data_IF_641385592837
#
_entry.id   IF_641385592837
#
_cell.length_a   1.000
_cell.length_b   1.000
_cell.length_c   1.000
_cell.angle_alpha   90.00
_cell.angle_beta   90.00
_cell.angle_gamma   90.00
#
_symmetry.space_group_name_H-M   'P 1'
#
loop_
_entity.id
_entity.type
_entity.pdbx_description
1 polymer ?
#
# COMPACT_ATOMS: atom_id res chain seq x y z
N UNK A 1 -42.57 -1.83 -57.01
CA UNK A 1 -43.03 -2.66 -56.20
C UNK A 1 -42.01 -3.55 -56.24
N UNK A 2 -40.85 -3.89 -55.08
CA UNK A 2 -41.07 -3.58 -53.77
C UNK A 2 -39.82 -3.32 -53.08
N UNK A 3 -40.00 -2.20 -52.32
CA UNK A 3 -39.10 -1.59 -51.25
C UNK A 3 -37.98 -2.90 -50.81
N UNK A 4 -36.44 -2.61 -51.10
CA UNK A 4 -35.45 -3.21 -50.70
C UNK A 4 -34.68 -1.88 -49.58
N UNK A 5 -35.11 -2.03 -48.20
CA UNK A 5 -34.44 -0.61 -47.19
C UNK A 5 -33.21 -1.51 -46.86
N UNK A 6 -32.38 -0.88 -46.47
CA UNK A 6 -30.83 -1.73 -45.51
C UNK A 6 -31.52 -1.32 -44.22
N UNK A 7 -31.48 -2.74 -43.73
CA UNK A 7 -31.49 -3.35 -42.22
C UNK A 7 -30.81 -1.70 -41.13
N UNK A 8 -31.15 -1.45 -39.94
CA UNK A 8 -30.80 -0.80 -39.09
C UNK A 8 -30.00 -1.51 -38.64
N UNK A 9 -28.88 -0.94 -37.75
CA UNK A 9 -27.69 -2.00 -37.21
C UNK A 9 -28.69 -2.04 -35.63
N UNK A 10 -28.37 -3.69 -35.62
CA UNK A 10 -28.48 -4.20 -34.07
C UNK A 10 -27.91 -3.14 -32.99
N UNK A 11 -28.88 -2.97 -31.80
CA UNK A 11 -28.07 -2.27 -30.80
C UNK A 11 -27.38 -3.42 -30.10
N UNK A 12 -25.92 -2.85 -29.65
CA UNK A 12 -25.00 -4.16 -28.92
C UNK A 12 -25.28 -4.57 -27.81
N UNK A 13 -25.47 -5.86 -27.67
CA UNK A 13 -25.57 -7.02 -26.68
C UNK A 13 -25.10 -6.60 -25.75
N UNK A 14 -25.36 -5.84 -24.74
CA UNK A 14 -24.65 -5.60 -23.27
C UNK A 14 -24.47 -6.74 -22.81
N UNK A 15 -22.98 -7.26 -23.29
CA UNK A 15 -22.81 -8.87 -21.96
C UNK A 15 -22.64 -7.85 -20.27
N UNK A 16 -23.95 -8.86 -20.27
CA UNK A 16 -23.96 -8.54 -18.30
C UNK A 16 -22.91 -9.49 -18.21
N UNK A 17 -21.63 -8.67 -17.34
CA UNK A 17 -21.00 -10.28 -16.17
C UNK A 17 -21.56 -10.32 -15.57
N UNK A 18 -22.32 -11.61 -15.44
CA UNK A 18 -22.77 -12.25 -14.57
C UNK A 18 -21.93 -12.74 -13.50
N UNK A 19 -21.73 -11.94 -12.71
CA UNK A 19 -20.26 -12.69 -10.97
C UNK A 19 -20.83 -13.57 -10.79
N UNK A 20 -19.99 -14.89 -10.84
CA UNK A 20 -20.39 -16.47 -10.13
C UNK A 20 -20.82 -16.67 -9.09
N UNK A 21 -21.88 -15.81 -8.75
CA UNK A 21 -22.37 -15.83 -7.17
C UNK A 21 -23.83 -16.87 -7.66
N UNK A 22 -23.74 -17.98 -7.06
CA UNK A 22 -25.29 -18.48 -7.13
C UNK A 22 -26.00 -17.25 -6.34
N UNK A 23 -26.18 -16.29 -6.79
CA UNK A 23 -26.70 -15.14 -5.62
C UNK A 23 -28.21 -15.35 -6.01
N UNK A 24 -29.31 -16.38 -6.81
CA UNK A 24 -30.05 -16.15 -6.37
C UNK A 24 -30.96 -16.83 -5.01
N UNK A 25 -29.77 -18.02 -4.46
CA UNK A 25 -30.40 -18.40 -3.21
C UNK A 25 -30.46 -17.53 -1.82
N UNK A 26 -29.54 -16.23 -2.22
CA UNK A 26 -28.86 -15.55 -1.41
C UNK A 26 -29.93 -14.08 -1.32
N UNK A 27 -30.37 -13.49 -2.70
CA UNK A 27 -31.28 -12.42 -3.00
C UNK A 27 -32.63 -12.31 -2.35
N UNK A 28 -33.03 -13.57 -2.08
CA UNK A 28 -34.75 -13.84 -1.26
C UNK A 28 -34.20 -13.82 0.40
N UNK A 29 -33.13 -13.95 0.62
CA UNK A 29 -32.32 -13.70 2.24
C UNK A 29 -33.09 -12.53 2.76
N UNK A 30 -33.71 -12.60 4.27
CA UNK A 30 -33.59 -11.15 5.02
C UNK A 30 -32.36 -11.18 5.62
N UNK A 31 -32.00 -9.85 6.03
CA UNK A 31 -30.88 -9.22 6.44
C UNK A 31 -31.08 -10.52 8.54
N UNK A 32 -32.25 -10.84 8.65
CA UNK A 32 -32.49 -11.64 9.85
C UNK A 32 -31.68 -13.11 9.64
N UNK A 33 -31.69 -13.41 8.24
CA UNK A 33 -32.01 -14.71 8.04
C UNK A 33 -30.10 -14.65 7.81
N UNK A 34 -29.50 -13.86 6.68
CA UNK A 34 -28.55 -13.88 6.47
C UNK A 34 -27.34 -13.64 7.83
N UNK A 35 -27.80 -13.26 8.89
CA UNK A 35 -27.01 -12.87 10.04
C UNK A 35 -27.04 -14.41 11.01
N UNK A 36 -28.54 -15.30 10.77
CA UNK A 36 -28.39 -16.32 11.08
C UNK A 36 -27.84 -17.56 10.65
N UNK A 37 -27.62 -16.96 9.04
CA UNK A 37 -26.47 -18.41 8.48
C UNK A 37 -25.19 -18.14 8.97
N UNK A 38 -24.94 -16.82 8.88
CA UNK A 38 -23.15 -15.85 9.45
C UNK A 38 -23.12 -16.70 10.91
N UNK A 39 -24.02 -16.64 12.01
CA UNK A 39 -23.55 -17.17 13.38
C UNK A 39 -23.89 -18.77 13.14
N UNK A 40 -24.61 -19.05 12.07
CA UNK A 40 -23.97 -21.11 12.38
C UNK A 40 -23.03 -21.27 11.79
N UNK A 41 -22.52 -20.45 10.83
CA UNK A 41 -20.98 -21.07 9.84
C UNK A 41 -19.76 -20.38 11.31
N UNK A 42 -20.09 -19.36 11.72
CA UNK A 42 -19.10 -19.07 12.75
C UNK A 42 -18.60 -19.86 14.04
N UNK A 43 -20.01 -20.96 14.33
CA UNK A 43 -19.86 -21.66 15.38
C UNK A 43 -19.32 -22.76 14.64
N UNK A 44 -19.18 -23.36 13.51
CA UNK A 44 -18.41 -24.23 12.77
C UNK A 44 -17.24 -24.36 12.38
N UNK A 45 -16.87 -22.66 12.28
CA UNK A 45 -15.25 -22.17 11.59
C UNK A 45 -14.82 -22.49 12.97
N UNK A 46 -15.67 -22.10 14.48
CA UNK A 46 -14.72 -21.75 15.90
C UNK A 46 -14.76 -23.61 16.69
N UNK A 47 -15.28 -24.40 16.14
CA UNK A 47 -15.47 -26.00 16.67
C UNK A 47 -14.42 -26.08 15.62
N UNK A 48 -13.68 -26.05 13.98
CA UNK A 48 -12.87 -26.92 13.26
C UNK A 48 -11.84 -26.27 13.80
N UNK A 49 -11.72 -24.70 14.51
CA UNK A 49 -10.23 -24.14 14.81
C UNK A 49 -10.01 -24.84 16.15
N UNK A 50 -10.97 -24.78 16.78
CA UNK A 50 -10.65 -26.02 18.60
C UNK A 50 -9.95 -27.36 17.76
N UNK A 51 -10.62 -27.99 16.83
CA UNK A 51 -10.00 -29.47 16.35
C UNK A 51 -9.10 -29.35 15.36
N UNK A 52 -8.05 -28.35 15.02
CA UNK A 52 -7.05 -27.86 14.56
C UNK A 52 -5.75 -27.70 15.26
N UNK A 53 -6.00 -27.33 16.52
CA UNK A 53 -4.90 -27.02 17.98
C UNK A 53 -5.10 -27.72 18.75
N UNK A 54 -6.01 -29.09 18.67
CA UNK A 54 -5.84 -30.49 19.32
C UNK A 54 -4.43 -31.02 19.05
N UNK A 55 -3.35 -31.17 19.81
CA UNK A 55 -2.50 -32.43 19.43
C UNK A 55 -3.37 -33.48 18.67
N UNK A 56 -2.79 -33.91 17.38
CA UNK A 56 -3.55 -35.58 16.06
C UNK A 56 -2.59 -36.67 17.08
N UNK A 57 -2.90 -37.17 17.94
CA UNK A 57 -2.59 -38.06 18.62
C UNK A 57 -2.68 -39.30 18.27
N UNK A 58 -4.16 -39.54 17.71
CA UNK A 58 -4.94 -40.90 17.61
C UNK A 58 -5.69 -40.56 16.47
N UNK A 59 -6.31 -39.63 15.62
CA UNK A 59 -7.31 -39.60 14.61
C UNK A 59 -6.77 -39.58 13.44
N UNK A 60 -6.53 -40.37 12.31
CA UNK A 60 -5.90 -41.05 10.92
C UNK A 60 -6.32 -39.68 9.96
N UNK A 61 -7.55 -38.81 10.18
CA UNK A 61 -7.64 -37.97 9.72
C UNK A 61 -6.53 -36.79 9.13
N UNK A 62 -5.84 -36.75 8.03
CA UNK A 62 -4.90 -35.98 7.99
C UNK A 62 -5.15 -34.47 8.10
N UNK A 63 -4.20 -33.44 8.76
CA UNK A 63 -4.71 -32.00 8.78
C UNK A 63 -4.98 -31.52 8.22
N UNK A 64 -4.78 -31.58 6.53
CA UNK A 64 -5.26 -31.52 4.88
C UNK A 64 -6.92 -31.42 4.96
N UNK A 65 -7.44 -32.38 5.66
CA UNK A 65 -8.73 -32.38 5.78
C UNK A 65 -9.80 -31.84 6.30
N UNK A 66 -8.82 -31.16 7.78
CA UNK A 66 -9.68 -30.18 8.80
C UNK A 66 -9.16 -28.56 8.01
N UNK A 67 -8.10 -28.40 7.35
CA UNK A 67 -7.91 -27.11 6.64
C UNK A 67 -8.70 -27.05 5.46
N UNK A 68 -8.71 -28.23 4.96
CA UNK A 68 -9.67 -27.80 3.00
C UNK A 68 -11.16 -27.50 3.76
N UNK A 69 -11.74 -28.37 5.07
CA UNK A 69 -13.39 -27.82 5.74
C UNK A 69 -12.94 -26.58 6.18
N UNK A 70 -12.40 -25.87 6.68
CA UNK A 70 -12.30 -24.15 7.12
C UNK A 70 -11.97 -23.45 6.37
N UNK A 71 -11.64 -24.22 5.00
CA UNK A 71 -11.31 -23.41 4.04
C UNK A 71 -12.93 -22.83 3.31
N UNK A 72 -13.41 -24.12 3.04
CA UNK A 72 -14.79 -24.38 2.16
C UNK A 72 -15.64 -23.85 3.46
N UNK A 73 -15.69 -23.65 4.38
CA UNK A 73 -16.69 -23.06 5.32
C UNK A 73 -16.46 -21.31 5.11
N UNK A 74 -15.71 -20.85 5.02
CA UNK A 74 -15.07 -19.74 4.57
C UNK A 74 -15.35 -18.93 3.55
N UNK A 75 -14.69 -19.94 2.69
CA UNK A 75 -15.89 -19.85 1.19
C UNK A 75 -17.13 -19.13 0.86
N UNK A 76 -17.87 -20.00 1.96
CA UNK A 76 -19.26 -19.52 2.04
C UNK A 76 -19.75 -18.39 3.05
N UNK A 77 -19.06 -18.14 3.70
CA UNK A 77 -19.14 -16.70 4.65
C UNK A 77 -19.09 -16.00 3.60
N UNK A 78 -18.05 -15.57 3.17
CA UNK A 78 -18.04 -14.52 1.95
C UNK A 78 -18.88 -14.22 1.52
N UNK A 79 -19.80 -14.76 0.32
CA UNK A 79 -20.76 -14.38 -0.04
C UNK A 79 -22.10 -13.90 0.78
N UNK A 80 -22.00 -14.09 1.89
CA UNK A 80 -22.91 -13.84 3.46
C UNK A 80 -22.74 -12.58 3.81
N UNK A 81 -21.67 -12.55 3.87
CA UNK A 81 -20.95 -11.46 4.61
C UNK A 81 -21.52 -10.26 3.46
N UNK A 82 -21.31 -10.48 2.01
CA UNK A 82 -21.16 -9.71 1.42
C UNK A 82 -22.64 -9.05 0.82
N UNK A 83 -23.49 -9.90 0.95
CA UNK A 83 -24.77 -9.59 0.43
C UNK A 83 -25.31 -9.20 2.01
N UNK A 84 -25.33 -9.27 2.92
CA UNK A 84 -25.57 -8.71 4.81
C UNK A 84 -25.06 -7.04 4.39
N UNK A 85 -23.85 -7.13 3.52
CA UNK A 85 -23.19 -5.78 3.64
C UNK A 85 -23.78 -4.61 2.49
N UNK A 86 -24.17 -5.19 1.74
CA UNK A 86 -24.59 -5.06 0.55
C UNK A 86 -26.50 -4.03 0.54
N UNK A 87 -27.09 -5.02 1.44
CA UNK A 87 -28.59 -4.31 2.16
C UNK A 87 -28.33 -3.44 3.25
N UNK A 88 -27.18 -3.29 4.15
CA UNK A 88 -27.47 -2.13 5.16
C UNK A 88 -26.93 -0.89 4.13
N UNK A 89 -26.36 -0.92 3.19
CA UNK A 89 -25.42 0.02 2.64
C UNK A 89 -26.94 0.77 1.85
N UNK A 90 -27.54 -0.38 1.12
CA UNK A 90 -28.62 0.13 0.57
C UNK A 90 -29.57 1.21 1.17
N UNK A 91 -30.12 0.14 2.23
CA UNK A 91 -31.10 0.82 3.62
C UNK A 91 -30.50 1.91 4.15
N UNK A 92 -29.32 1.78 4.44
CA UNK A 92 -28.66 3.24 5.14
C UNK A 92 -28.40 4.05 4.42
N UNK A 93 -28.69 4.14 3.07
CA UNK A 93 -28.70 5.07 2.14
C UNK A 93 -27.05 6.05 2.11
N UNK A 94 -25.87 5.17 2.07
CA UNK A 94 -24.50 5.60 2.97
C UNK A 94 -24.05 5.87 1.04
N UNK A 95 -24.49 6.17 0.00
CA UNK A 95 -24.33 6.07 -1.02
C UNK A 95 -24.88 6.82 -1.77
N UNK A 96 -24.64 8.02 -2.38
CA UNK A 96 -25.44 8.61 -3.40
C UNK A 96 -25.90 8.43 -4.98
N UNK A 97 -24.85 7.02 -4.81
CA UNK A 97 -25.35 5.87 -6.11
C UNK A 97 -25.60 4.91 -6.29
N UNK A 98 -25.83 4.33 -5.14
CA UNK A 98 -26.60 2.60 -5.08
C UNK A 98 -27.73 2.79 -4.45
N UNK A 99 -28.48 2.82 -5.22
CA UNK A 99 -30.32 2.92 -5.05
C UNK A 99 -30.27 1.13 -4.95
N UNK A 100 -30.08 0.34 -5.41
CA UNK A 100 -30.35 -1.37 -5.24
C UNK A 100 -29.06 -2.08 -4.90
N UNK A 101 -29.29 -3.34 -4.28
CA UNK A 101 -28.09 -4.37 -4.34
C UNK A 101 -27.62 -4.61 -5.58
N UNK A 102 -28.79 -4.46 -6.82
CA UNK A 102 -27.99 -4.81 -8.22
C UNK A 102 -26.85 -3.71 -8.17
N UNK A 103 -26.89 -2.46 -7.90
CA UNK A 103 -26.15 -1.11 -8.50
C UNK A 103 -24.81 -1.67 -7.16
N UNK A 104 -24.81 -1.97 -6.08
CA UNK A 104 -24.27 -2.29 -5.41
C UNK A 104 -22.89 -2.92 -6.04
N UNK A 105 -23.46 -4.40 -6.40
CA UNK A 105 -22.79 -5.59 -6.72
C UNK A 105 -21.57 -5.52 -7.98
N UNK A 106 -22.63 -3.87 -8.78
CA UNK A 106 -21.98 -3.04 -10.49
C UNK A 106 -20.98 -2.27 -9.86
N UNK A 107 -20.82 -1.50 -9.18
CA UNK A 107 -19.98 -0.29 -8.20
C UNK A 107 -18.78 -1.43 -7.84
N UNK A 108 -18.55 -2.68 -7.88
CA UNK A 108 -17.15 -3.15 -8.18
C UNK A 108 -17.04 -3.73 -5.99
N UNK A 109 -18.28 -3.25 -5.33
CA UNK A 109 -18.20 -3.12 -3.87
C UNK A 109 -18.02 -4.69 -3.30
N UNK A 110 -18.29 -5.63 -4.77
CA UNK A 110 -18.44 -6.92 -4.42
C UNK A 110 -17.11 -7.90 -4.53
N UNK A 111 -16.10 -6.69 -5.13
CA UNK A 111 -15.04 -7.61 -5.54
C UNK A 111 -14.23 -8.20 -4.49
N UNK A 112 -14.33 -7.22 -3.39
CA UNK A 112 -13.65 -8.04 -2.19
C UNK A 112 -13.72 -9.46 -1.19
N UNK A 113 -14.95 -9.92 -1.59
CA UNK A 113 -15.87 -10.59 -0.99
C UNK A 113 -15.68 -11.97 -1.85
N UNK A 114 -15.64 -11.42 -3.65
CA UNK A 114 -15.14 -12.63 -4.69
C UNK A 114 -14.03 -12.72 -4.10
N UNK A 115 -12.99 -11.58 -4.18
CA UNK A 115 -11.20 -12.31 -3.56
C UNK A 115 -11.21 -13.08 -2.75
N UNK A 116 -12.03 -12.76 -1.76
CA UNK A 116 -12.13 -13.70 -0.56
C UNK A 116 -12.44 -15.04 -0.89
N UNK A 117 -13.69 -15.19 -1.48
CA UNK A 117 -13.76 -16.59 -1.92
C UNK A 117 -13.35 -17.22 -2.67
N UNK A 118 -12.64 -16.63 -3.62
CA UNK A 118 -11.38 -17.47 -4.83
C UNK A 118 -9.93 -17.35 -3.99
N UNK A 119 -9.78 -16.47 -2.72
CA UNK A 119 -8.80 -17.17 -2.57
C UNK A 119 -8.91 -18.56 -1.40
N UNK A 120 -10.22 -18.53 -0.75
CA UNK A 120 -10.38 -20.07 0.31
C UNK A 120 -10.60 -20.90 -0.87
N UNK A 121 -10.86 -20.65 -2.06
CA UNK A 121 -11.05 -22.00 -2.81
C UNK A 121 -10.19 -22.37 -3.23
N UNK A 122 -8.81 -21.45 -3.59
CA UNK A 122 -7.70 -22.14 -3.98
C UNK A 122 -6.53 -22.63 -2.89
N UNK A 123 -7.27 -22.25 -1.47
CA UNK A 123 -6.62 -22.94 -0.18
C UNK A 123 -7.24 -24.28 -0.32
N UNK A 124 -8.50 -24.00 -0.43
CA UNK A 124 -9.46 -25.63 -0.64
C UNK A 124 -8.63 -26.72 -1.30
N UNK A 125 -8.58 -26.46 -2.50
CA UNK A 125 -7.80 -27.14 -3.31
C UNK A 125 -6.22 -27.59 -3.22
N UNK A 126 -5.68 -26.46 -2.70
CA UNK A 126 -4.59 -27.21 -2.14
C UNK A 126 -4.30 -28.12 -0.90
N UNK A 127 -5.09 -27.65 -0.07
CA UNK A 127 -5.62 -28.76 0.91
C UNK A 127 -5.87 -29.94 0.72
N UNK A 128 -7.13 -30.09 -0.67
CA UNK A 128 -7.35 -31.84 -1.29
C UNK A 128 -5.81 -32.30 -1.79
N UNK A 129 -5.40 -31.45 -2.27
CA UNK A 129 -3.71 -32.02 -3.28
C UNK A 129 -3.17 -32.75 -1.81
N UNK A 130 -2.65 -31.69 -0.93
CA UNK A 130 -1.81 -32.73 0.23
C UNK A 130 -2.22 -33.39 0.71
N UNK A 131 -4.12 -33.57 0.90
CA UNK A 131 -4.46 -34.74 1.97
C UNK A 131 -4.11 -35.79 0.97
N UNK A 132 -4.04 -36.23 -0.54
CA UNK A 132 -3.85 -37.11 -1.60
C UNK A 132 -2.24 -37.52 -1.66
N UNK A 133 -1.08 -36.69 -0.76
CA UNK A 133 0.06 -36.74 -1.28
C UNK A 133 0.57 -37.63 0.26
N UNK A 134 1.54 -38.88 -0.02
CA UNK A 134 1.92 -39.54 1.28
C UNK A 134 2.55 -38.41 2.80
N UNK A 135 2.79 -38.52 3.73
CA UNK A 135 3.18 -37.84 4.66
C UNK A 135 4.72 -37.83 4.63
N UNK A 136 5.27 -36.80 3.79
CA UNK A 136 6.86 -36.51 4.46
C UNK A 136 6.38 -35.24 5.79
N UNK A 137 7.18 -36.40 7.06
CA UNK A 137 6.84 -35.54 8.31
C UNK A 137 7.31 -34.04 8.10
N UNK A 138 8.67 -33.62 7.24
CA UNK A 138 8.91 -32.15 7.13
C UNK A 138 8.67 -31.40 7.00
N UNK A 139 8.38 -31.50 5.19
CA UNK A 139 7.95 -31.13 4.30
C UNK A 139 6.25 -30.61 4.79
N UNK A 140 5.39 -31.56 5.55
CA UNK A 140 4.17 -31.30 5.62
C UNK A 140 3.80 -30.52 6.66
N UNK A 141 4.96 -30.07 7.83
CA UNK A 141 4.79 -29.23 8.67
C UNK A 141 5.13 -28.11 8.43
N UNK A 142 5.92 -27.36 7.41
CA UNK A 142 6.42 -26.30 6.81
C UNK A 142 5.46 -26.10 5.90
N UNK A 143 4.80 -26.68 4.91
CA UNK A 143 3.47 -26.42 4.07
C UNK A 143 2.46 -25.83 4.74
N UNK A 144 2.35 -26.78 6.13
CA UNK A 144 0.60 -26.21 7.17
C UNK A 144 1.37 -25.34 7.57
N UNK A 145 2.24 -24.57 8.35
CA UNK A 145 2.72 -23.67 8.55
C UNK A 145 2.67 -22.36 7.75
N UNK A 146 3.45 -22.66 6.15
CA UNK A 146 2.79 -21.51 4.92
C UNK A 146 1.47 -21.50 5.05
N UNK A 147 0.84 -22.48 5.21
CA UNK A 147 -0.34 -22.11 4.71
C UNK A 147 -1.37 -21.82 5.98
N UNK A 148 -1.31 -21.62 7.00
CA UNK A 148 -1.52 -20.94 8.26
C UNK A 148 -0.81 -19.50 7.91
N UNK A 149 -0.41 -19.21 7.90
CA UNK A 149 0.36 -17.73 6.96
C UNK A 149 -0.78 -17.18 6.18
N UNK A 150 -0.91 -18.15 5.16
CA UNK A 150 -1.94 -17.36 4.07
C UNK A 150 -3.21 -17.52 4.79
N UNK A 151 -3.95 -18.30 5.72
CA UNK A 151 -5.27 -17.90 5.98
C UNK A 151 -4.84 -16.71 6.63
N UNK A 152 -3.75 -16.88 7.31
CA UNK A 152 -4.15 -15.45 8.53
C UNK A 152 -3.95 -14.12 7.79
N UNK A 153 -3.32 -14.10 6.67
CA UNK A 153 -3.27 -13.55 5.67
C UNK A 153 -4.62 -12.62 4.90
N UNK A 154 -5.23 -13.85 4.41
CA UNK A 154 -6.17 -13.72 3.75
C UNK A 154 -7.86 -13.32 4.68
N UNK A 155 -7.36 -13.64 6.02
CA UNK A 155 -8.17 -12.93 7.07
C UNK A 155 -8.04 -11.71 7.47
N UNK A 156 -7.31 -11.43 8.02
CA UNK A 156 -6.56 -9.51 7.70
C UNK A 156 -6.53 -8.78 6.99
N UNK A 157 -5.97 -9.20 5.67
CA UNK A 157 -5.65 -8.05 4.92
C UNK A 157 -6.79 -7.69 3.75
N UNK A 158 -7.89 -8.64 3.84
CA UNK A 158 -9.11 -8.64 2.49
C UNK A 158 -10.16 -7.52 2.37
N UNK A 159 -9.39 -6.59 3.97
CA UNK A 159 -10.07 -5.29 4.13
C UNK A 159 -9.70 -4.19 3.25
N UNK A 160 -8.59 -4.68 2.52
CA UNK A 160 -7.52 -3.74 2.01
C UNK A 160 -7.23 -4.11 0.65
N UNK A 161 -7.65 -5.26 -0.23
CA UNK A 161 -7.43 -5.88 -1.22
C UNK A 161 -7.74 -5.49 -2.85
N UNK A 162 -8.94 -4.95 -2.79
CA UNK A 162 -9.25 -4.31 -4.26
C UNK A 162 -8.23 -2.97 -4.48
N UNK A 163 -7.54 -2.90 -4.90
CA UNK A 163 -6.40 -1.95 -6.07
C UNK A 163 -5.62 -2.51 -6.01
N UNK A 164 -5.45 -3.79 -6.95
CA UNK A 164 -3.97 -4.79 -6.97
C UNK A 164 -3.55 -3.78 -8.28
N UNK A 165 -2.38 -2.58 -7.51
CA UNK A 165 -0.82 -2.21 -8.04
C UNK A 165 -0.61 -1.51 -6.83
N UNK A 166 -1.61 -0.82 -6.26
CA UNK A 166 -1.31 0.43 -5.37
C UNK A 166 -1.23 0.15 -3.76
N UNK A 167 -1.91 -1.22 -3.56
CA UNK A 167 -1.97 -1.54 -2.53
C UNK A 167 -1.07 -2.53 -1.62
N UNK A 168 -0.65 -3.28 -2.22
CA UNK A 168 0.89 -3.69 -1.26
C UNK A 168 1.99 -2.45 -1.01
N UNK A 169 1.94 -1.66 -0.84
CA UNK A 169 2.76 -0.39 -1.31
C UNK A 169 1.94 0.51 -0.49
N UNK A 170 0.74 0.41 -0.33
CA UNK A 170 -0.46 0.93 0.52
C UNK A 170 -0.35 0.25 2.30
N UNK A 171 -0.68 -1.44 2.05
CA UNK A 171 -0.06 -1.97 3.54
C UNK A 171 1.12 -1.49 3.87
N UNK A 172 2.25 -2.05 2.92
CA UNK A 172 3.44 -1.24 3.39
C UNK A 172 3.92 0.22 4.47
N UNK A 173 3.18 0.75 3.70
CA UNK A 173 2.92 2.31 4.51
C UNK A 173 1.90 2.41 5.42
N UNK A 174 0.91 1.37 5.16
CA UNK A 174 -0.10 1.37 6.41
C UNK A 174 0.85 0.41 7.92
N UNK A 175 1.55 -0.49 7.66
CA UNK A 175 2.06 -1.17 8.84
C UNK A 175 3.64 -0.30 9.10
N UNK A 176 4.07 0.65 8.14
CA UNK A 176 5.52 1.54 8.03
C UNK A 176 4.75 2.68 9.06
N UNK A 177 3.33 3.25 8.92
CA UNK A 177 2.92 4.26 9.99
C UNK A 177 2.25 3.45 11.18
N UNK A 178 2.01 2.14 11.58
CA UNK A 178 1.42 1.70 12.45
C UNK A 178 2.74 1.02 13.31
N UNK A 179 3.79 0.87 13.07
CA UNK A 179 5.21 0.57 13.70
C UNK A 179 5.66 1.28 14.03
N UNK A 180 5.87 2.79 13.46
CA UNK A 180 5.91 4.06 13.94
C UNK A 180 4.98 4.51 14.71
N UNK A 181 3.58 4.64 14.50
CA UNK A 181 3.23 5.43 15.78
C UNK A 181 3.45 4.28 17.08
N UNK A 182 3.60 3.04 16.97
CA UNK A 182 4.05 2.20 18.13
C UNK A 182 5.76 2.51 18.77
N UNK A 183 6.52 2.86 17.94
CA UNK A 183 8.14 3.44 18.48
C UNK A 183 8.40 4.91 18.44
N UNK A 184 7.54 5.35 18.09
CA UNK A 184 7.66 7.62 18.16
C UNK A 184 7.24 7.22 19.90
N UNK A 185 5.86 6.34 19.85
CA UNK A 185 5.81 6.25 21.25
C UNK A 185 5.98 4.88 21.94
N UNK A 186 7.60 4.75 22.45
CA UNK A 186 7.84 3.31 22.91
C UNK A 186 7.13 3.50 24.52
N UNK A 187 6.41 2.22 24.38
CA UNK A 187 5.39 2.23 25.44
C UNK A 187 6.28 3.07 26.62
N UNK A 188 5.19 4.05 26.98
CA UNK A 188 4.49 3.98 28.62
C UNK A 188 5.22 4.24 29.83
N UNK A 189 6.60 4.05 29.68
CA UNK A 189 7.23 3.98 31.09
C UNK A 189 7.61 4.86 31.64
N UNK A 190 7.86 6.23 30.63
CA UNK A 190 7.66 7.74 31.23
C UNK A 190 6.68 7.84 31.64
N UNK A 191 6.28 8.41 32.67
CA UNK A 191 5.01 9.14 33.20
C UNK A 191 4.71 10.55 32.74
N UNK A 192 6.06 11.10 32.14
CA UNK A 192 6.62 12.62 32.23
C UNK A 192 6.33 12.98 30.70
N UNK A 193 5.18 13.65 30.38
CA UNK A 193 5.26 14.15 29.27
C UNK A 193 5.68 14.03 27.92
N UNK A 194 5.96 12.71 27.10
CA UNK A 194 5.95 12.14 25.73
C UNK A 194 4.81 11.86 24.98
N UNK A 195 3.71 11.22 26.10
CA UNK A 195 2.63 10.41 25.75
C UNK A 195 1.55 12.11 24.79
N UNK A 196 1.42 13.21 25.80
CA UNK A 196 0.92 14.20 25.39
C UNK A 196 1.02 15.03 24.10
N UNK A 197 2.78 14.84 23.54
CA UNK A 197 2.97 15.36 21.80
C UNK A 197 2.00 15.08 20.84
N UNK A 198 1.95 13.47 20.72
CA UNK A 198 1.15 13.29 19.00
C UNK A 198 0.12 13.71 19.32
N UNK A 199 -1.07 13.95 20.21
CA UNK A 199 -1.96 14.69 20.56
C UNK A 199 -2.02 15.94 20.59
N UNK A 200 -0.93 16.45 20.52
CA UNK A 200 -1.06 18.19 20.23
C UNK A 200 -1.63 18.59 18.70
N UNK A 201 -1.69 19.91 18.62
CA UNK A 201 -2.07 20.11 16.70
C UNK A 201 -1.02 20.53 16.38
N UNK A 202 -0.09 20.70 16.54
CA UNK A 202 1.44 20.37 16.35
C UNK A 202 1.64 19.45 15.41
N UNK A 203 1.33 18.50 15.30
CA UNK A 203 1.55 17.01 14.93
C UNK A 203 0.21 16.53 14.31
N UNK A 204 -0.30 17.45 13.19
CA UNK A 204 -1.34 17.38 12.32
C UNK A 204 -1.75 18.63 11.47
N UNK A 205 -2.05 17.70 10.61
CA UNK A 205 -2.38 19.09 8.93
C UNK A 205 -4.10 18.36 8.92
N UNK A 206 -4.90 19.82 9.07
CA UNK A 206 -5.80 19.54 8.63
C UNK A 206 -6.06 19.84 6.60
N UNK A 207 -6.13 18.68 5.67
CA UNK A 207 -6.01 18.92 4.37
C UNK A 207 -7.24 18.20 3.95
N UNK A 208 -7.37 18.73 2.90
CA UNK A 208 -8.64 18.59 1.68
C UNK A 208 -8.15 17.00 1.23
N UNK A 209 -8.90 16.35 0.80
CA UNK A 209 -8.72 15.13 0.95
C UNK A 209 -8.08 15.02 -0.21
N UNK A 210 -8.20 15.24 -1.22
CA UNK A 210 -7.15 15.48 -2.81
C UNK A 210 -5.81 15.82 -2.98
N UNK A 211 -5.22 16.91 -1.68
CA UNK A 211 -4.04 17.03 -0.82
C UNK A 211 -3.66 15.89 -0.33
N UNK A 212 -4.58 15.59 1.08
CA UNK A 212 -4.40 14.21 1.48
C UNK A 212 -3.94 12.74 0.64
N UNK A 213 -4.81 12.91 0.15
CA UNK A 213 -4.45 11.39 -1.01
C UNK A 213 -3.43 11.55 -2.22
N UNK A 214 -3.03 12.99 -2.52
CA UNK A 214 -1.95 13.39 -2.87
C UNK A 214 -0.28 12.72 -2.29
N UNK A 215 -0.48 13.04 -1.09
CA UNK A 215 1.05 13.00 0.14
C UNK A 215 0.99 11.46 0.50
N UNK A 216 -0.37 10.61 1.01
CA UNK A 216 -0.18 9.47 0.93
C UNK A 216 0.10 8.51 -0.60
N UNK A 217 -0.35 8.76 -1.76
CA UNK A 217 -0.15 8.54 -2.96
C UNK A 217 1.65 8.93 -3.82
N UNK A 218 2.17 9.97 -2.69
CA UNK A 218 3.85 9.92 -3.31
C UNK A 218 3.92 11.00 -4.61
N UNK A 219 2.61 11.64 -4.76
CA UNK A 219 1.85 12.31 -6.29
C UNK A 219 2.89 13.83 -5.91
N UNK A 220 2.26 14.10 -4.48
CA UNK A 220 3.12 15.41 -3.75
C UNK A 220 3.55 15.40 -2.56
N UNK A 221 4.41 16.17 -2.11
CA UNK A 221 4.89 16.47 -0.51
C UNK A 221 5.16 18.17 -0.17
N UNK A 222 5.42 18.00 0.87
CA UNK A 222 5.80 19.10 1.53
C UNK A 222 7.17 19.37 1.69
N UNK A 223 7.74 20.30 1.64
CA UNK A 223 9.25 20.82 1.77
C UNK A 223 9.51 21.94 2.38
N UNK A 224 11.03 22.09 3.04
CA UNK A 224 10.92 23.82 3.42
C UNK A 224 10.72 24.84 2.06
N UNK A 225 10.64 25.53 2.68
CA UNK A 225 10.60 26.78 1.85
C UNK A 225 12.06 27.83 2.10
N UNK A 226 12.78 27.92 1.70
CA UNK A 226 14.03 28.61 1.80
C UNK A 226 14.03 29.19 0.07
N UNK A 227 12.93 29.63 -0.33
CA UNK A 227 13.62 30.32 -1.11
C UNK A 227 14.38 29.99 -2.69
N UNK A 228 14.97 29.11 -2.55
CA UNK A 228 15.89 28.36 -3.72
C UNK A 228 15.31 27.02 -4.15
N UNK A 229 15.52 26.61 -5.13
CA UNK A 229 15.82 25.18 -5.03
C UNK A 229 17.40 24.69 -4.96
N UNK A 230 16.89 23.23 -4.45
CA UNK A 230 18.35 22.77 -4.62
C UNK A 230 19.31 22.93 -5.82
N UNK A 231 20.07 23.53 -6.02
CA UNK A 231 21.02 23.54 -7.27
C UNK A 231 22.19 22.28 -7.28
N UNK A 232 22.80 21.95 -8.50
CA UNK A 232 23.82 20.79 -8.86
C UNK A 232 24.87 21.44 -8.48
N UNK A 233 25.42 22.88 -8.75
CA UNK A 233 26.47 23.35 -8.09
C UNK A 233 26.68 23.58 -6.82
N UNK A 234 28.10 23.52 -7.01
CA UNK A 234 28.75 23.24 -5.17
C UNK A 234 28.40 24.74 -4.86
N UNK A 235 27.95 26.21 -5.09
CA UNK A 235 28.13 27.61 -5.03
C UNK A 235 26.34 27.64 -4.71
N UNK A 236 25.60 26.83 -5.24
CA UNK A 236 24.36 26.48 -5.34
C UNK A 236 23.46 25.42 -4.35
N UNK A 237 24.30 24.66 -4.18
CA UNK A 237 24.40 23.82 -2.72
C UNK A 237 24.93 24.44 -1.51
N UNK A 238 25.90 25.22 -2.00
CA UNK A 238 26.40 26.04 -0.51
C UNK A 238 25.08 27.13 0.44
N UNK A 239 24.78 27.82 -1.22
CA UNK A 239 23.37 28.76 -0.65
C UNK A 239 22.55 28.34 -0.21
N UNK A 240 21.86 27.42 -0.58
CA UNK A 240 20.81 26.65 -0.23
C UNK A 240 21.05 26.07 1.14
N UNK A 241 22.53 25.79 1.32
CA UNK A 241 22.31 24.66 3.05
C UNK A 241 22.55 25.79 3.80
N UNK A 242 22.76 27.30 3.69
CA UNK A 242 23.43 28.32 4.16
C UNK A 242 21.65 29.06 4.64
N UNK A 243 20.54 28.76 3.56
CA UNK A 243 19.21 29.41 3.81
C UNK A 243 18.57 28.66 4.42
N UNK A 244 18.85 27.23 4.19
CA UNK A 244 17.79 26.11 5.13
C UNK A 244 18.37 26.50 6.97
N UNK A 245 19.57 26.76 6.98
CA UNK A 245 20.24 26.94 8.26
C UNK A 245 19.21 28.19 8.88
N UNK A 246 19.58 29.15 8.12
CA UNK A 246 18.91 30.24 8.57
C UNK A 246 17.00 29.93 8.77
N UNK A 247 16.48 29.56 8.03
CA UNK A 247 15.33 28.48 7.76
C UNK A 247 14.92 27.84 9.33
N UNK A 248 15.86 27.12 9.51
CA UNK A 248 16.02 26.42 11.18
C UNK A 248 16.01 26.71 12.23
N UNK A 249 16.42 28.08 12.45
CA UNK A 249 16.30 29.27 12.82
C UNK A 249 15.55 29.74 13.31
N UNK A 250 14.58 29.90 12.29
CA UNK A 250 13.54 30.78 12.45
C UNK A 250 12.19 29.99 13.39
N UNK A 251 11.92 30.60 14.51
CA UNK A 251 10.57 30.32 15.04
C UNK A 251 9.11 29.67 14.28
N UNK A 252 8.85 30.25 13.35
CA UNK A 252 7.93 30.44 11.86
C UNK A 252 8.66 30.07 10.40
N UNK A 253 8.99 28.40 10.94
CA UNK A 253 9.14 27.65 9.63
C UNK A 253 8.22 27.82 8.80
N UNK A 254 8.31 28.49 7.47
CA UNK A 254 7.81 28.58 5.65
C UNK A 254 7.90 27.03 5.16
N UNK A 255 6.67 26.75 4.61
CA UNK A 255 7.03 25.33 3.73
C UNK A 255 6.48 25.48 2.33
N UNK A 256 6.32 24.24 1.29
CA UNK A 256 5.66 24.76 0.21
C UNK A 256 5.42 23.41 -0.21
N UNK A 257 4.72 22.80 -1.15
CA UNK A 257 4.37 21.83 -1.83
C UNK A 257 5.24 21.85 -3.23
N UNK A 258 5.60 20.63 -3.49
CA UNK A 258 6.42 19.95 -4.82
C UNK A 258 5.69 19.01 -5.28
N UNK A 259 5.77 18.21 -6.40
CA UNK A 259 5.93 17.87 -7.28
C UNK A 259 6.40 16.06 -7.82
N UNK A 260 6.05 15.29 -7.12
CA UNK A 260 7.24 14.59 -7.02
C UNK A 260 6.72 13.09 -7.95
N UNK A 261 5.40 13.32 -8.03
CA UNK A 261 5.49 12.39 -9.51
C UNK A 261 4.18 13.01 -10.43
N UNK A 262 4.58 14.11 -11.44
CA UNK A 262 3.51 14.73 -12.30
C UNK A 262 3.10 13.83 -13.43
N UNK A 263 3.85 12.75 -13.59
CA UNK A 263 3.26 11.76 -14.26
C UNK A 263 1.73 10.38 -14.03
N UNK A 264 1.63 10.90 -12.46
CA UNK A 264 0.81 10.23 -12.10
C UNK A 264 -0.66 10.51 -12.79
N UNK A 265 -1.87 9.65 -12.86
CA UNK A 265 -2.68 10.13 -13.46
C UNK A 265 -3.73 11.09 -12.64
N UNK A 266 -3.60 10.73 -11.49
CA UNK A 266 -4.20 11.69 -10.45
C UNK A 266 -3.82 13.23 -10.50
N UNK A 267 -2.70 13.47 -10.61
CA UNK A 267 -1.31 14.49 -10.99
C UNK A 267 -2.12 15.78 -11.46
N UNK A 268 -2.23 15.18 -12.84
CA UNK A 268 -3.31 16.12 -14.41
C UNK A 268 -4.56 16.24 -13.85
N UNK A 269 -5.18 14.82 -13.07
CA UNK A 269 -6.97 14.90 -13.43
C UNK A 269 -7.35 16.34 -12.77
N UNK A 270 -8.39 17.08 -13.43
CA UNK A 270 -9.20 18.08 -12.66
C UNK A 270 -9.68 17.66 -11.34
N UNK A 271 -9.75 18.66 -10.54
CA UNK A 271 -9.95 17.97 -8.99
C UNK A 271 -11.00 19.60 -8.83
N UNK A 272 -11.88 19.72 -8.11
CA UNK A 272 -12.76 20.87 -6.89
C UNK A 272 -11.75 20.43 -5.82
N UNK A 273 -10.98 21.66 -5.70
CA UNK A 273 -9.96 21.65 -4.47
C UNK A 273 -10.94 23.15 -3.63
N UNK A 274 -11.31 23.90 -3.83
CA UNK A 274 -11.73 25.30 -3.15
C UNK A 274 -12.98 26.10 -4.21
N UNK A 275 -14.32 27.04 -3.64
CA UNK A 275 -14.74 27.69 -4.60
C UNK A 275 -13.93 29.09 -4.16
N UNK A 276 -12.61 28.97 -2.97
CA UNK A 276 -12.19 30.22 -2.97
C UNK A 276 -11.32 30.33 -3.48
N UNK A 277 -10.38 29.32 -4.58
CA UNK A 277 -8.90 28.74 -5.27
C UNK A 277 -9.65 28.59 -6.42
N UNK A 278 -10.31 29.11 -7.37
CA UNK A 278 -10.31 28.38 -8.88
C UNK A 278 -9.16 28.26 -9.54
N UNK A 279 -8.06 28.63 -9.35
CA UNK A 279 -6.66 28.96 -9.89
C UNK A 279 -5.80 27.21 -9.60
N UNK A 280 -6.62 26.29 -8.47
CA UNK A 280 -6.04 25.20 -8.31
C UNK A 280 -7.23 23.86 -8.92
N UNK A 281 -6.48 23.69 -10.04
CA UNK A 281 -7.66 22.59 -10.42
C UNK A 281 -7.00 21.21 -10.18
N UNK A 282 -5.21 21.20 -10.57
CA UNK A 282 -4.70 20.40 -10.26
C UNK A 282 -4.16 19.96 -9.47
N UNK A 283 -3.33 18.53 -9.30
CA UNK A 283 -1.91 18.43 -8.18
C UNK A 283 -1.25 19.52 -8.65
N UNK A 284 -0.94 19.56 -10.09
CA UNK A 284 0.29 20.00 -10.07
C UNK A 284 0.40 21.81 -10.37
N UNK A 285 -0.88 22.14 -10.10
CA UNK A 285 -1.08 23.61 -9.62
C UNK A 285 -0.28 24.18 -8.43
N UNK A 286 0.06 23.26 -7.64
CA UNK A 286 0.60 23.20 -6.16
C UNK A 286 1.70 23.03 -6.48
N UNK A 287 3.09 22.63 -7.40
CA UNK A 287 4.18 22.77 -7.35
C UNK A 287 5.20 24.24 -7.12
N UNK A 288 6.08 24.33 -6.31
CA UNK A 288 6.27 25.33 -5.72
C UNK A 288 5.73 26.10 -4.65
N UNK A 289 4.69 26.20 -4.63
CA UNK A 289 3.52 27.26 -3.65
C UNK A 289 3.70 26.77 -2.28
N UNK A 290 3.80 27.89 -1.76
CA UNK A 290 3.67 28.24 -0.85
C UNK A 290 2.71 27.98 0.44
N UNK A 291 3.36 27.19 1.43
CA UNK A 291 1.92 26.75 2.26
C UNK A 291 1.44 27.83 3.08
N UNK A 292 -0.15 28.60 3.13
CA UNK A 292 -0.71 29.24 3.89
C UNK A 292 -1.41 28.56 4.89
N UNK A 293 -0.56 28.83 6.53
CA UNK A 293 -1.19 28.28 8.03
C UNK A 293 -2.63 29.11 7.93
N UNK A 294 -3.61 29.09 8.50
CA UNK A 294 -4.65 29.22 8.88
C UNK A 294 -4.59 29.90 10.18
N UNK A 295 -3.84 29.20 11.32
CA UNK A 295 -3.75 29.30 12.80
C UNK A 295 -2.15 29.34 12.40
N UNK A 296 -1.72 29.64 14.06
CA UNK A 296 -0.50 29.68 14.88
C UNK A 296 0.10 28.47 14.94
N UNK A 297 -1.23 27.40 15.00
CA UNK A 297 -0.98 26.25 15.39
C UNK A 297 0.44 25.21 14.31
N UNK A 298 1.33 25.73 13.88
CA UNK A 298 2.10 25.13 13.13
C UNK A 298 2.26 23.57 13.09
N UNK A 299 2.42 22.87 12.03
CA UNK A 299 3.06 21.81 12.29
C UNK A 299 5.00 21.77 12.36
N UNK A 300 5.02 20.71 13.60
CA UNK A 300 6.19 20.35 13.86
C UNK A 300 7.23 20.08 12.92
N UNK A 301 8.43 20.76 12.80
CA UNK A 301 9.01 20.25 11.36
C UNK A 301 9.35 18.43 11.12
N UNK A 302 9.10 17.77 12.10
CA UNK A 302 9.71 16.33 12.62
C UNK A 302 8.61 15.90 11.91
N UNK A 303 7.18 16.50 12.01
CA UNK A 303 6.23 15.86 11.40
C UNK A 303 5.75 16.09 9.97
N UNK A 304 6.45 16.87 9.18
CA UNK A 304 6.36 17.29 8.16
C UNK A 304 7.35 16.28 7.31
N UNK A 305 8.93 16.65 7.58
CA UNK A 305 9.86 15.60 7.50
C UNK A 305 9.35 14.45 7.31
N UNK A 306 8.59 13.47 8.00
CA UNK A 306 7.95 12.46 8.29
C UNK A 306 7.04 11.94 7.17
N UNK A 307 5.87 13.00 6.50
CA UNK A 307 5.09 13.01 5.62
C UNK A 307 5.69 12.96 4.46
N UNK A 308 6.87 13.58 4.24
CA UNK A 308 7.76 13.70 3.23
C UNK A 308 8.02 13.07 2.85
N UNK A 309 9.14 11.88 3.70
CA UNK A 309 9.57 10.76 3.27
C UNK A 309 9.02 9.93 3.10
N UNK A 310 7.27 10.06 3.45
CA UNK A 310 6.60 8.74 3.46
C UNK A 310 6.15 8.79 2.13
N UNK A 311 5.35 9.90 1.63
CA UNK A 311 5.07 10.51 0.20
C UNK A 311 6.55 10.41 -0.62
N UNK A 312 7.93 10.33 -0.56
CA UNK A 312 8.96 10.06 -1.42
C UNK A 312 9.37 8.31 -1.43
N UNK A 313 9.22 7.83 -0.46
CA UNK A 313 9.49 6.51 0.04
C UNK A 313 8.26 5.86 -1.74
N UNK A 314 6.86 6.51 -1.61
CA UNK A 314 5.71 5.69 -2.10
C UNK A 314 6.29 6.32 -3.70
N UNK A 315 6.48 7.34 -4.08
CA UNK A 315 6.57 7.99 -4.71
C UNK A 315 8.30 6.88 -6.14
N UNK A 316 8.85 6.49 -5.22
CA UNK A 316 9.49 5.87 -5.72
C UNK A 316 9.09 4.36 -6.48
N UNK A 317 8.89 4.28 -5.15
CA UNK A 317 8.70 2.41 -5.12
C UNK A 317 7.48 2.07 -6.48
N UNK A 318 6.53 3.38 -6.79
CA UNK A 318 5.91 3.46 -7.91
C UNK A 318 6.65 3.42 -9.73
N UNK A 319 7.25 4.73 -9.33
CA UNK A 319 8.01 4.84 -10.42
C UNK A 319 9.45 3.53 -10.74
N UNK A 320 9.52 2.45 -10.13
CA UNK A 320 10.40 1.41 -10.07
C UNK A 320 9.40 -0.01 -11.05
N UNK A 321 7.72 0.54 -10.92
CA UNK A 321 7.10 -0.76 -11.24
C UNK A 321 6.57 0.03 -12.43
N UNK A 322 6.55 1.02 -12.97
CA UNK A 322 6.45 1.25 -14.22
C UNK A 322 7.67 1.50 -15.28
N UNK A 323 8.87 1.80 -14.84
CA UNK A 323 10.03 1.91 -15.77
C UNK A 323 11.03 0.42 -15.64
N UNK A 324 10.66 -0.86 -15.02
CA UNK A 324 10.89 -2.22 -15.25
C UNK A 324 12.90 -2.28 -15.30
N UNK A 325 13.46 -0.60 -15.33
CA UNK A 325 14.95 -0.58 -14.93
C UNK A 325 15.04 -0.30 -13.54
N UNK A 326 15.83 -1.37 -12.80
CA UNK A 326 16.57 -1.22 -11.72
C UNK A 326 17.75 0.09 -12.06
N UNK A 327 17.31 0.89 -10.91
CA UNK A 327 18.60 1.82 -10.41
C UNK A 327 18.41 2.54 -10.85
N UNK A 328 17.69 3.55 -11.49
CA UNK A 328 17.84 5.43 -11.97
C UNK A 328 16.40 5.74 -10.84
N UNK A 329 17.05 6.16 -9.73
CA UNK A 329 16.59 7.00 -8.66
C UNK A 329 16.01 7.88 -9.90
N UNK A 330 14.93 8.33 -9.86
CA UNK A 330 14.72 9.51 -10.64
C UNK A 330 15.51 10.79 -10.27
N UNK A 331 15.94 11.68 -11.32
CA UNK A 331 16.40 13.19 -10.64
C UNK A 331 15.45 14.15 -10.01
N UNK A 332 13.92 13.54 -9.96
CA UNK A 332 13.27 14.48 -9.70
C UNK A 332 13.29 13.92 -8.06
N UNK A 333 12.98 12.93 -7.82
CA UNK A 333 13.34 11.72 -6.36
C UNK A 333 14.69 12.41 -5.76
N UNK A 334 15.73 12.19 -6.35
CA UNK A 334 16.60 13.14 -5.86
C UNK A 334 16.85 14.47 -5.78
N UNK A 335 16.41 15.12 -6.15
CA UNK A 335 15.80 16.95 -5.99
C UNK A 335 15.12 17.01 -5.08
N UNK A 336 14.07 15.97 -4.68
CA UNK A 336 13.19 15.99 -3.70
C UNK A 336 13.50 15.59 -2.23
N UNK A 337 14.57 14.48 -2.79
CA UNK A 337 15.47 14.52 -1.36
C UNK A 337 16.22 15.56 -0.85
N UNK A 338 17.25 16.59 -1.79
CA UNK A 338 17.99 17.50 -1.15
C UNK A 338 17.32 18.20 -0.39
N UNK A 339 15.42 18.75 -0.24
CA UNK A 339 15.05 19.65 0.23
C UNK A 339 15.46 19.03 1.59
N UNK A 340 15.60 18.19 1.94
CA UNK A 340 15.52 17.31 3.57
C UNK A 340 16.67 16.86 3.52
N UNK A 341 17.89 17.16 2.92
CA UNK A 341 18.85 15.80 2.79
C UNK A 341 20.51 16.65 3.48
N UNK A 342 20.25 17.63 3.24
CA UNK A 342 21.88 18.48 4.26
C UNK A 342 21.76 17.85 5.18
N UNK A 343 23.05 17.82 6.05
CA UNK A 343 23.58 17.41 7.34
C UNK A 343 22.84 18.31 8.15
N UNK A 344 22.15 17.27 8.98
CA UNK A 344 21.96 17.94 10.70
C UNK A 344 20.29 18.80 9.98
N UNK A 345 19.38 18.56 8.68
CA UNK A 345 18.45 18.62 8.56
C UNK A 345 17.24 17.68 9.17
N UNK A 346 17.82 16.83 9.35
CA UNK A 346 17.02 15.39 9.69
C UNK A 346 17.70 15.34 11.44
N UNK A 347 17.12 15.85 12.29
CA UNK A 347 16.97 15.62 13.91
C UNK A 347 16.38 14.18 14.23
N UNK A 348 16.41 13.17 13.32
CA UNK A 348 15.26 11.91 13.37
C UNK A 348 16.30 11.07 14.45
N UNK A 349 15.93 10.60 15.14
CA UNK A 349 15.91 10.34 16.41
C UNK A 349 16.76 8.74 16.06
N UNK A 350 17.86 8.33 15.69
CA UNK A 350 18.51 7.10 14.98
C UNK A 350 17.74 5.88 15.48
N UNK A 351 17.05 5.90 16.22
CA UNK A 351 15.88 4.72 16.51
C UNK A 351 15.04 4.96 16.01
N UNK A 352 14.29 5.68 15.45
CA UNK A 352 13.03 6.36 14.55
C UNK A 352 13.58 6.07 13.31
N UNK A 353 14.49 6.41 12.89
CA UNK A 353 15.46 6.47 11.13
C UNK A 353 15.53 4.39 11.32
N UNK A 354 16.15 4.19 12.37
CA UNK A 354 16.17 2.07 12.35
C UNK A 354 14.88 1.06 12.04
N UNK A 355 13.95 2.02 12.85
CA UNK A 355 12.64 2.18 13.31
C UNK A 355 11.92 1.97 11.73
N UNK A 356 12.14 2.22 10.93
CA UNK A 356 11.57 2.85 9.61
C UNK A 356 12.45 1.84 8.92
N UNK A 357 13.18 2.05 8.55
CA UNK A 357 14.02 0.88 8.09
C UNK A 357 13.76 -0.56 8.33
N UNK A 358 13.24 -0.90 9.75
CA UNK A 358 12.86 -2.29 9.57
C UNK A 358 11.66 -2.45 9.61
N UNK A 359 10.96 -1.46 9.71
CA UNK A 359 9.36 -1.41 9.08
C UNK A 359 9.29 -1.38 7.26
N UNK A 360 10.13 -1.28 6.47
CA UNK A 360 9.91 -1.44 5.15
C UNK A 360 10.48 -2.70 4.92
N UNK A 361 11.61 -3.49 5.79
CA UNK A 361 11.79 -4.82 5.65
C UNK A 361 13.07 -5.29 4.98
N UNK A 362 13.46 -6.19 4.10
CA UNK A 362 14.46 -6.80 3.07
C UNK A 362 15.83 -6.35 3.51
N UNK A 363 16.84 -6.10 4.41
CA UNK A 363 17.94 -6.48 5.00
C UNK A 363 18.45 -5.12 4.09
N UNK A 364 18.10 -3.74 5.45
CA UNK A 364 18.22 -2.50 5.05
C UNK A 364 18.71 -1.87 6.17
N UNK A 365 18.99 -2.96 7.09
CA UNK A 365 19.86 -2.57 8.77
C UNK A 365 21.42 -3.29 8.00
N UNK A 366 21.55 -4.33 6.70
CA UNK A 366 22.70 -4.11 6.33
C UNK A 366 23.10 -3.05 5.72
N UNK A 367 22.54 -2.14 4.88
CA UNK A 367 22.51 -1.03 4.34
C UNK A 367 22.68 0.06 5.32
N UNK A 368 21.89 0.27 6.30
CA UNK A 368 22.58 1.27 7.29
C UNK A 368 23.32 1.32 7.93
N UNK A 369 24.27 0.13 7.97
CA UNK A 369 25.56 0.10 8.62
C UNK A 369 26.50 0.08 7.28
N UNK A 370 26.33 -0.45 6.02
CA UNK A 370 27.36 0.33 5.11
C UNK A 370 27.10 1.63 4.60
N UNK A 371 26.18 2.46 4.96
CA UNK A 371 26.11 3.57 4.97
C UNK A 371 26.66 4.60 5.94
N UNK A 372 26.52 3.69 7.14
CA UNK A 372 27.51 4.69 8.38
C UNK A 372 29.11 5.10 8.04
N UNK A 373 29.52 3.77 7.22
CA UNK A 373 31.02 3.57 6.69
C UNK A 373 30.98 4.58 5.91
N UNK A 374 30.17 5.18 4.59
CA UNK A 374 30.26 6.03 3.87
C UNK A 374 30.08 7.24 4.16
N UNK A 375 29.27 7.68 4.89
CA UNK A 375 28.54 8.76 4.94
C UNK A 375 28.82 9.43 5.96
N UNK A 376 29.59 8.80 7.17
CA UNK A 376 29.89 9.26 8.46
C UNK A 376 28.34 9.45 8.92
N UNK A 377 28.33 10.07 10.46
CA UNK A 377 27.54 9.61 11.56
C UNK A 377 26.38 10.76 11.31
N UNK A 378 26.08 11.80 9.72
CA UNK A 378 25.39 12.74 10.13
C UNK A 378 24.24 12.49 8.50
N UNK A 379 24.17 11.71 8.31
CA UNK A 379 23.59 11.82 6.49
C UNK A 379 22.28 10.52 7.02
N UNK A 380 21.49 10.98 7.72
CA UNK A 380 19.74 10.37 8.28
C UNK A 380 19.12 9.86 6.71
N UNK A 381 19.43 11.30 5.92
CA UNK A 381 18.80 10.70 4.54
C UNK A 381 19.56 10.31 3.69
N UNK A 382 20.83 10.08 3.30
CA UNK A 382 21.40 9.39 2.09
C UNK A 382 21.47 7.86 2.70
N UNK A 383 21.15 7.18 4.03
CA UNK A 383 20.83 5.88 4.62
C UNK A 383 19.36 5.86 4.23
N UNK A 384 18.73 7.02 4.37
CA UNK A 384 16.68 6.45 3.73
C UNK A 384 17.05 6.15 2.30
N UNK A 385 17.69 7.32 1.43
CA UNK A 385 17.57 6.96 0.12
C UNK A 385 18.56 5.43 -0.45
N UNK A 386 19.57 5.33 0.09
CA UNK A 386 20.45 4.14 -0.41
C UNK A 386 19.47 2.89 0.49
N UNK A 387 18.39 2.61 1.60
CA UNK A 387 17.99 1.92 1.92
C UNK A 387 16.57 1.39 0.62
N UNK A 388 16.03 2.65 0.22
CA UNK A 388 15.02 2.33 -0.78
C UNK A 388 15.87 1.91 -2.29
N UNK A 389 16.89 2.36 -2.58
CA UNK A 389 17.52 1.80 -3.84
C UNK A 389 18.21 0.36 -3.45
N UNK A 390 18.24 0.13 -2.60
CA UNK A 390 19.32 -1.23 -2.32
C UNK A 390 18.16 -2.39 -1.36
N UNK A 391 16.46 -2.07 -1.13
CA UNK A 391 16.04 -2.80 -0.58
C UNK A 391 15.81 -4.07 -1.61
N UNK A 392 16.23 -4.12 -2.69
CA UNK A 392 15.98 -5.23 -4.14
C UNK A 392 16.61 -4.78 -5.13
N UNK A 393 17.46 -5.50 -4.95
CA UNK A 393 18.43 -6.32 -5.68
C UNK A 393 18.65 -7.49 -5.24
N UNK A 394 17.69 -8.93 -5.07
CA UNK A 394 18.11 -10.11 -4.74
C UNK A 394 16.66 -11.06 -4.59
N UNK A 395 16.70 -11.46 -6.26
CA UNK A 395 15.97 -12.72 -6.45
C UNK A 395 16.41 -12.64 -8.02
N UNK A 396 18.01 -13.09 -8.51
CA UNK A 396 18.64 -14.03 -9.04
C UNK A 396 20.03 -13.83 -9.14
N UNK A 397 20.56 -14.31 -8.06
CA UNK A 397 22.13 -14.37 -7.69
C UNK A 397 23.06 -15.87 -9.44
N UNK A 398 21.31 -16.52 -9.32
CA UNK A 398 21.70 -17.77 -10.17
C UNK A 398 21.68 -17.48 -11.96
N UNK A 399 21.54 -16.26 -12.37
CA UNK A 399 21.08 -15.80 -13.62
C UNK A 399 22.53 -15.20 -14.04
N UNK A 400 23.30 -16.08 -14.38
CA UNK A 400 24.72 -16.23 -15.03
C UNK A 400 23.72 -15.91 -16.89
N UNK A 401 24.12 -14.93 -17.22
CA UNK A 401 23.82 -14.87 -19.00
C UNK A 401 24.73 -16.02 -19.70
N UNK A 402 24.11 -17.01 -19.81
CA UNK A 402 24.64 -17.97 -20.83
C UNK A 402 24.71 -17.47 -21.99
N UNK A 403 25.59 -16.61 -22.44
CA UNK A 403 26.55 -15.56 -23.85
C UNK A 403 26.60 -16.91 -24.17
N UNK A 404 25.71 -17.34 -25.51
CA UNK A 404 26.00 -18.20 -26.62
C UNK A 404 26.75 -17.42 -27.41
N UNK A 405 27.80 -18.36 -27.48
CA UNK A 405 28.53 -17.54 -28.42
C UNK A 405 28.29 -18.83 -29.36
N UNK A 406 27.80 -17.95 -31.03
CA UNK A 406 27.29 -18.53 -31.71
C UNK A 406 28.90 -19.41 -32.86
N UNK A 407 29.47 -20.17 -32.60
CA UNK A 407 30.90 -20.69 -32.80
C UNK A 407 29.70 -21.14 -34.12
N UNK A 408 29.62 -20.26 -35.25
CA UNK A 408 29.22 -20.81 -36.64
C UNK A 408 30.68 -20.47 -37.10
N UNK A 409 31.30 -21.49 -37.11
CA UNK A 409 32.60 -21.61 -38.18
C UNK A 409 32.56 -20.67 -40.07
N UNK A 410 33.84 -20.27 -39.99
CA UNK A 410 34.31 -20.31 -41.36
C UNK A 410 34.07 -21.63 -42.24
N UNK A 411 33.72 -21.62 -42.98
CA UNK A 411 34.33 -22.76 -44.26
C UNK A 411 33.09 -22.85 -45.21
N UNK A 412 32.82 -21.87 -46.10
CA UNK A 412 32.92 -22.68 -47.48
C UNK A 412 33.37 -21.89 -48.93
N UNK A 413 34.45 -21.94 -49.28
CA UNK A 413 35.25 -21.39 -50.17
C UNK A 413 34.28 -20.95 -51.75
N UNK A 414 35.38 -20.42 -52.72
CA UNK A 414 35.44 -19.78 -53.89
C UNK A 414 34.37 -18.97 -54.50
#
# INVERSE_FOLDING_TARGET
>A
MINNKPASPTPATTIRRTVPWNTEDLIHLTLQDLRQKHRLIKIEVSCLKHLLNEPSDDTPESPWHKHGALAGWRGEIAPIQGHAVARREVRDGCHDDIESIDDWYRNGHADRFLIKRLACQQIEEIARRQAGSPPDTENTRRQEWELRQLFDLSLGGIKNTISACGDEISQKHKRMQRQMVKRYCPNHRFKDQSSTELYTPFNGLFLDNYIRKGIEEGIIAIVPDVGLEPGSSEEEQKTYNKNLNEWKARSDQDYKIIVTDPDHPSAVTIKSFSLRHPEFERLTDFDGRKLMFQTDFRPRRRYLWWMFLSSVAVASWRRRDRNGSGNIIDDRIRKAFAYWGSPGVGQVNPDVMRSFVRAIGGGAERCLNRCKHRLGDHHDLGVSVVAFDRQYPVINENYEPHVYYSDDDDDMFA
#
